data_IF_736325569382
#
_entry.id   IF_736325569382
#
_cell.length_a   1.000
_cell.length_b   1.000
_cell.length_c   1.000
_cell.angle_alpha   90.00
_cell.angle_beta   90.00
_cell.angle_gamma   90.00
#
_symmetry.space_group_name_H-M   'P 1'
#
loop_
_entity.id
_entity.type
_entity.pdbx_description
1 polymer ?
#
# COMPACT_ATOMS: atom_id res chain seq x y z
N UNK A 1 -16.72 -5.76 -17.41
CA UNK A 1 -15.08 -5.92 -16.85
C UNK A 1 -14.57 -6.89 -15.75
N UNK A 2 -13.70 -7.22 -15.96
CA UNK A 2 -13.16 -8.53 -15.02
C UNK A 2 -13.20 -7.08 -13.39
N UNK A 3 -13.32 -8.53 -12.66
CA UNK A 3 -13.42 -7.96 -10.96
C UNK A 3 -12.33 -8.30 -10.28
N UNK A 4 -11.72 -7.47 -9.62
CA UNK A 4 -10.55 -8.11 -8.34
C UNK A 4 -11.38 -7.39 -7.09
N UNK A 5 -11.80 -8.32 -6.22
CA UNK A 5 -12.07 -8.00 -4.77
C UNK A 5 -11.04 -8.21 -4.03
N UNK A 6 -10.93 -6.97 -3.26
CA UNK A 6 -9.26 -6.90 -2.43
C UNK A 6 -9.95 -6.61 -1.02
N UNK A 7 -8.65 -7.09 -0.26
CA UNK A 7 -8.47 -7.23 1.17
C UNK A 7 -8.76 -5.71 1.74
N UNK A 8 -9.43 -5.97 3.09
CA UNK A 8 -9.19 -5.19 4.98
C UNK A 8 -7.70 -3.93 3.65
N UNK A 9 -6.74 -4.59 4.18
CA UNK A 9 -5.26 -4.12 4.21
C UNK A 9 -5.17 -3.06 2.49
N UNK A 10 -4.74 -4.11 1.81
CA UNK A 10 -4.91 -3.43 0.18
C UNK A 10 -5.90 -1.89 0.20
N UNK A 11 -7.12 -2.45 0.54
CA UNK A 11 -8.18 -0.93 0.47
C UNK A 11 -7.48 0.08 1.64
N UNK A 12 -6.96 -0.41 2.85
CA UNK A 12 -6.34 0.64 3.43
C UNK A 12 -5.10 1.10 3.11
N UNK A 13 -4.20 0.68 2.19
CA UNK A 13 -3.07 0.82 1.51
C UNK A 13 -3.28 1.55 -0.03
N UNK A 14 -4.39 1.19 -0.92
CA UNK A 14 -4.94 1.90 -1.76
C UNK A 14 -5.40 3.38 -1.39
N UNK A 15 -6.22 3.66 -0.38
CA UNK A 15 -6.74 5.23 0.40
C UNK A 15 -5.60 5.61 0.60
N UNK A 16 -4.49 5.20 1.57
CA UNK A 16 -3.47 5.81 1.42
C UNK A 16 -2.20 6.27 0.19
N UNK A 17 -2.41 5.67 -0.85
CA UNK A 17 -1.70 6.29 -1.84
C UNK A 17 -2.34 7.16 -2.84
N UNK A 18 -3.92 6.81 -2.52
CA UNK A 18 -4.95 8.06 -2.80
C UNK A 18 -4.36 9.17 -2.33
N UNK A 19 -4.46 9.51 -1.15
CA UNK A 19 -4.67 10.62 -0.15
C UNK A 19 -3.32 11.06 0.32
N UNK A 20 -1.57 10.45 -0.80
CA UNK A 20 -0.74 11.05 -0.29
C UNK A 20 -0.04 10.98 0.44
N UNK A 21 -0.37 10.00 1.52
CA UNK A 21 0.23 9.31 2.89
C UNK A 21 1.64 8.60 2.92
N UNK A 22 1.80 7.85 1.57
CA UNK A 22 2.82 6.81 1.33
C UNK A 22 3.84 8.14 0.38
N UNK A 23 3.72 9.17 0.23
CA UNK A 23 4.82 10.31 -0.65
C UNK A 23 6.34 9.74 -0.21
N UNK A 24 6.79 10.03 -1.05
CA UNK A 24 6.64 10.35 -3.24
C UNK A 24 6.12 8.92 -3.58
N UNK A 25 5.79 7.60 -2.97
CA UNK A 25 5.72 6.75 -3.78
C UNK A 25 3.68 7.08 -3.82
N UNK A 26 3.21 6.96 -5.29
CA UNK A 26 2.01 7.37 -6.14
C UNK A 26 1.47 6.50 -6.13
N UNK A 27 2.18 5.16 -6.80
CA UNK A 27 1.21 3.76 -6.80
C UNK A 27 1.95 2.63 -5.99
N UNK A 28 1.17 1.08 -5.82
CA UNK A 28 1.96 0.24 -5.54
C UNK A 28 2.76 -0.09 -6.43
N UNK A 29 4.35 -0.17 -5.41
CA UNK A 29 5.52 -0.90 -6.17
C UNK A 29 5.75 -1.79 -7.42
N UNK A 30 6.49 -1.14 -8.35
CA UNK A 30 7.04 -2.46 -9.26
C UNK A 30 7.77 -3.62 -8.67
N UNK A 31 8.46 -4.49 -9.57
CA UNK A 31 9.47 -5.42 -8.81
C UNK A 31 10.59 -4.85 -8.24
N UNK A 32 10.98 -3.71 -9.55
CA UNK A 32 12.45 -2.87 -9.28
C UNK A 32 12.37 -1.81 -7.90
N UNK A 33 11.50 -1.22 -8.22
CA UNK A 33 10.98 -0.75 -6.44
C UNK A 33 10.93 -1.37 -4.99
N UNK A 34 9.97 -2.23 -5.44
CA UNK A 34 10.44 -2.86 -4.03
C UNK A 34 11.25 -3.77 -3.66
N UNK A 35 12.51 -4.12 -4.80
CA UNK A 35 13.94 -4.75 -4.10
C UNK A 35 14.69 -3.59 -4.35
N UNK A 36 14.48 -2.14 -4.72
CA UNK A 36 15.14 -1.36 -4.02
C UNK A 36 14.76 -1.16 -2.67
N UNK A 37 13.73 -0.46 -2.10
CA UNK A 37 13.19 -0.40 -0.97
C UNK A 37 13.61 -1.37 0.04
N UNK A 38 13.70 -2.89 -0.05
CA UNK A 38 14.16 -3.88 1.14
C UNK A 38 15.52 -3.79 0.84
N UNK A 39 16.64 -3.72 -0.29
CA UNK A 39 17.44 -4.00 -0.21
C UNK A 39 18.35 -2.58 0.20
N UNK A 40 18.00 -1.85 -0.26
CA UNK A 40 18.73 -0.04 0.26
C UNK A 40 17.74 0.67 0.92
N UNK A 41 16.76 0.55 1.46
CA UNK A 41 15.58 1.12 2.32
C UNK A 41 15.43 2.56 1.62
N UNK A 42 15.31 2.89 0.06
CA UNK A 42 15.39 3.78 -0.71
C UNK A 42 14.65 3.58 -1.92
N UNK A 43 13.66 4.20 -1.93
CA UNK A 43 12.57 4.57 -2.85
C UNK A 43 13.15 6.21 -4.24
N UNK A 44 14.17 5.79 -5.15
CA UNK A 44 14.14 6.74 -6.41
C UNK A 44 15.34 7.99 -5.35
N UNK A 45 15.85 7.32 -4.82
CA UNK A 45 17.01 7.98 -3.67
C UNK A 45 16.76 8.54 -2.31
N UNK A 46 15.48 9.05 -2.11
CA UNK A 46 14.89 9.07 -0.78
C UNK A 46 14.87 7.66 0.07
N UNK A 47 15.31 8.18 1.38
CA UNK A 47 14.66 7.21 2.48
C UNK A 47 13.22 6.50 2.86
N UNK A 48 13.33 5.42 2.52
CA UNK A 48 11.83 4.86 2.50
C UNK A 48 12.10 3.67 2.90
N UNK A 49 11.65 3.14 3.87
CA UNK A 49 11.83 1.71 4.34
C UNK A 49 10.91 0.48 4.17
N UNK A 50 9.67 0.98 3.45
CA UNK A 50 8.51 -0.49 3.59
C UNK A 50 8.08 -0.16 2.09
N UNK A 51 8.07 -0.94 1.59
CA UNK A 51 7.52 -1.17 0.33
C UNK A 51 6.19 -1.60 0.31
N UNK A 52 5.18 -0.59 -0.51
CA UNK A 52 3.83 -0.81 -0.12
C UNK A 52 3.20 -1.50 -1.88
N UNK A 53 2.84 -3.03 -1.30
CA UNK A 53 2.82 -3.74 -2.49
C UNK A 53 1.27 -4.56 -2.78
N UNK A 54 1.11 -4.33 -3.61
CA UNK A 54 -0.46 -5.43 -4.00
C UNK A 54 -0.20 -7.19 -4.32
N UNK A 55 -0.06 -7.37 -3.34
CA UNK A 55 -0.05 -9.28 -3.41
C UNK A 55 -1.14 -9.73 -4.44
N UNK A 56 -1.45 -10.81 -5.06
CA UNK A 56 -2.67 -11.72 -5.22
C UNK A 56 -2.61 -13.29 -5.45
N UNK A 57 -3.31 -14.08 -4.66
CA UNK A 57 -3.32 -15.23 -5.05
C UNK A 57 -3.54 -16.20 -5.86
N UNK A 58 -3.03 -17.27 -6.41
CA UNK A 58 -3.45 -18.17 -7.26
C UNK A 58 -4.78 -18.36 -8.24
N UNK A 59 -5.52 -18.19 -7.66
CA UNK A 59 -6.95 -18.54 -8.19
C UNK A 59 -6.58 -17.03 -8.87
N UNK A 60 -6.59 -15.58 -8.34
CA UNK A 60 -6.77 -14.64 -8.93
C UNK A 60 -5.51 -14.48 -10.22
N UNK A 61 -4.39 -14.79 -9.71
CA UNK A 61 -3.34 -14.88 -11.29
C UNK A 61 -3.82 -15.33 -12.35
N UNK A 62 -4.34 -16.83 -12.21
CA UNK A 62 -4.65 -18.00 -13.26
C UNK A 62 -5.77 -17.03 -14.13
N UNK A 63 -6.98 -16.63 -13.47
CA UNK A 63 -7.84 -15.96 -13.65
C UNK A 63 -7.31 -14.90 -14.67
N UNK A 64 -6.53 -13.68 -14.62
CA UNK A 64 -6.30 -12.95 -14.60
C UNK A 64 -5.20 -12.40 -15.53
N UNK A 65 -4.12 -13.35 -15.75
CA UNK A 65 -2.55 -13.15 -16.32
C UNK A 65 -2.45 -12.61 -17.54
N UNK A 66 -3.54 -12.86 -18.32
CA UNK A 66 -3.25 -12.70 -19.75
C UNK A 66 -4.38 -11.07 -20.19
N UNK A 67 -4.80 -10.36 -19.29
CA UNK A 67 -5.36 -9.10 -18.94
C UNK A 67 -4.96 -8.00 -18.21
N UNK A 68 -4.62 -6.88 -18.66
CA UNK A 68 -4.10 -5.70 -18.06
C UNK A 68 -5.13 -4.33 -17.29
N UNK A 69 -6.57 -4.60 -17.71
CA UNK A 69 -7.09 -3.72 -17.42
C UNK A 69 -8.22 -4.40 -16.07
N UNK A 70 -8.49 -3.59 -14.68
CA UNK A 70 -9.86 -4.43 -13.64
C UNK A 70 -10.10 -2.99 -13.49
N UNK A 71 -11.33 -3.63 -13.02
CA UNK A 71 -12.13 -3.00 -11.71
C UNK A 71 -11.64 -3.31 -10.57
N UNK A 72 -11.43 -2.70 -9.55
CA UNK A 72 -11.24 -2.46 -8.07
C UNK A 72 -12.44 -2.49 -7.66
N UNK A 73 -12.90 -3.67 -6.20
CA UNK A 73 -14.13 -4.02 -5.26
C UNK A 73 -13.51 -4.45 -4.21
N UNK A 74 -14.69 -3.50 -3.28
CA UNK A 74 -14.38 -3.72 -1.76
C UNK A 74 -15.80 -4.08 -1.30
N UNK A 75 -15.81 -5.27 -0.46
CA UNK A 75 -17.28 -5.25 -0.01
C UNK A 75 -18.10 -5.04 -1.07
N UNK A 76 -18.68 -5.43 -2.19
CA UNK A 76 -19.27 -5.66 -2.90
C UNK A 76 -19.35 -4.20 -3.81
N UNK A 77 -18.79 -3.11 -3.13
CA UNK A 77 -18.41 -1.54 -3.83
C UNK A 77 -17.28 -1.79 -4.84
N UNK A 78 -17.85 -1.15 -6.08
CA UNK A 78 -17.32 -0.53 -7.02
C UNK A 78 -15.97 0.85 -6.15
N UNK A 79 -14.70 0.73 -6.69
CA UNK A 79 -13.72 1.49 -6.26
C UNK A 79 -13.35 2.48 -7.54
N UNK A 80 -12.96 1.76 -8.25
CA UNK A 80 -11.95 2.29 -9.67
C UNK A 80 -11.44 1.38 -10.31
N UNK A 81 -10.85 1.80 -11.52
CA UNK A 81 -10.53 1.10 -12.42
C UNK A 81 -8.96 1.04 -12.50
N UNK A 82 -8.65 0.14 -13.08
CA UNK A 82 -6.73 -0.10 -12.54
C UNK A 82 -6.48 -0.45 -14.10
N UNK A 83 -5.08 -0.07 -14.38
CA UNK A 83 -4.92 -0.27 -16.07
C UNK A 83 -3.30 -0.40 -15.95
N UNK A 84 -2.93 -1.06 -17.09
CA UNK A 84 -1.13 -0.72 -17.26
C UNK A 84 -0.65 -2.19 -16.05
N UNK A 85 -1.84 -2.77 -16.09
CA UNK A 85 -1.27 -4.24 -15.02
C UNK A 85 -0.46 -5.15 -15.39
N UNK A 86 0.59 -4.80 -14.29
CA UNK A 86 1.58 -6.07 -14.72
C UNK A 86 2.53 -7.00 -13.20
N UNK A 87 2.46 -8.46 -13.96
CA UNK A 87 2.60 -9.08 -12.73
C UNK A 87 3.57 -9.60 -12.52
N UNK A 88 4.13 -9.81 -11.25
CA UNK A 88 5.61 -10.48 -11.18
C UNK A 88 5.91 -11.00 -10.13
N UNK A 89 6.72 -11.57 -9.91
CA UNK A 89 7.33 -12.90 -8.92
C UNK A 89 8.66 -11.77 -7.61
N UNK A 90 8.14 -12.21 -6.68
CA UNK A 90 9.70 -12.00 -5.94
C UNK A 90 10.16 -13.47 -5.28
N UNK A 91 11.57 -13.71 -4.85
CA UNK A 91 12.24 -14.28 -3.85
C UNK A 91 11.57 -14.04 -2.52
N UNK A 92 10.27 -14.56 -2.09
CA UNK A 92 10.13 -14.27 -0.81
C UNK A 92 10.94 -14.71 0.53
N UNK A 93 11.88 -15.67 0.38
CA UNK A 93 12.22 -16.11 1.16
C UNK A 93 13.83 -14.87 1.49
N UNK A 94 13.84 -14.44 0.01
CA UNK A 94 15.37 -13.80 0.39
C UNK A 94 15.01 -12.30 0.89
N UNK A 95 13.70 -12.17 0.64
CA UNK A 95 13.29 -10.78 1.40
C UNK A 95 12.40 -10.80 2.30
N UNK A 96 12.31 -11.99 3.38
CA UNK A 96 11.74 -12.47 4.79
C UNK A 96 12.85 -11.66 5.33
N UNK A 97 14.90 -12.91 4.98
CA UNK A 97 15.87 -13.03 5.28
C UNK A 97 16.32 -11.41 5.21
N UNK A 98 16.01 -10.68 4.45
CA UNK A 98 16.28 -9.42 4.36
C UNK A 98 15.78 -8.19 5.66
N UNK A 99 14.82 -8.38 5.54
CA UNK A 99 13.79 -7.47 6.73
C UNK A 99 13.45 -8.09 8.00
N UNK A 100 14.02 -9.68 8.37
CA UNK A 100 13.48 -10.21 9.68
C UNK A 100 14.99 -10.91 10.43
N UNK A 101 16.19 -10.91 9.08
CA UNK A 101 16.99 -11.73 9.34
C UNK A 101 16.92 -13.32 9.28
N UNK A 102 17.86 -14.06 9.70
CA UNK A 102 18.05 -15.17 9.59
C UNK A 102 16.83 -16.18 9.85
N UNK A 103 16.48 -15.49 11.35
CA UNK A 103 15.30 -15.92 12.33
C UNK A 103 13.74 -16.00 11.66
N UNK A 104 13.80 -15.27 10.28
CA UNK A 104 12.53 -14.90 9.68
C UNK A 104 11.29 -16.00 10.12
N UNK A 105 11.23 -17.31 9.96
CA UNK A 105 10.44 -18.26 9.98
C UNK A 105 9.99 -18.38 11.21
N UNK A 106 9.94 -17.78 12.31
CA UNK A 106 9.73 -17.73 13.25
C UNK A 106 8.76 -15.95 13.09
N UNK A 107 8.82 -15.27 12.48
CA UNK A 107 8.20 -13.68 12.32
C UNK A 107 6.20 -14.02 11.80
N UNK A 108 5.49 -13.86 12.92
CA UNK A 108 4.32 -14.12 12.20
C UNK A 108 3.55 -13.24 10.99
N UNK A 109 4.12 -12.07 10.41
CA UNK A 109 4.46 -11.45 9.19
C UNK A 109 5.09 -12.15 7.89
N UNK A 110 5.71 -12.78 8.57
CA UNK A 110 7.02 -13.14 7.63
C UNK A 110 6.09 -14.45 7.28
N UNK A 111 5.84 -16.03 8.10
CA UNK A 111 4.78 -16.82 7.78
C UNK A 111 3.62 -15.93 7.07
N UNK A 112 2.83 -15.12 7.55
CA UNK A 112 1.84 -14.52 6.33
C UNK A 112 2.06 -14.00 5.00
N UNK A 113 3.19 -13.34 4.91
CA UNK A 113 3.94 -12.95 3.13
C UNK A 113 3.97 -14.17 2.60
N UNK A 114 4.92 -15.32 3.04
CA UNK A 114 5.12 -16.59 2.15
C UNK A 114 4.35 -17.26 1.89
N UNK A 115 2.51 -17.00 2.75
CA UNK A 115 1.85 -18.07 2.13
C UNK A 115 0.61 -17.26 1.28
N UNK A 116 0.67 -16.36 1.69
CA UNK A 116 -0.85 -15.58 1.07
C UNK A 116 -0.48 -15.32 -0.38
N UNK A 117 0.76 -14.48 -0.65
CA UNK A 117 1.43 -14.36 -1.63
C UNK A 117 1.26 -14.97 -2.78
N UNK A 118 0.84 -15.25 -4.03
CA UNK A 118 1.01 -15.98 -4.95
C UNK A 118 2.40 -15.22 -5.87
N UNK A 119 1.22 -14.41 -6.49
CA UNK A 119 2.05 -12.98 -7.00
C UNK A 119 1.96 -11.61 -6.52
N UNK A 120 2.68 -11.10 -7.39
CA UNK A 120 2.61 -9.26 -6.54
C UNK A 120 1.77 -8.72 -8.41
N UNK A 121 1.19 -7.80 -8.65
CA UNK A 121 0.63 -6.54 -9.01
C UNK A 121 1.13 -5.39 -8.92
N UNK A 122 1.66 -4.68 -9.85
CA UNK A 122 1.80 -3.10 -10.38
C UNK A 122 1.05 -2.43 -11.11
N UNK A 123 0.03 -1.57 -10.56
CA UNK A 123 -0.92 -0.72 -11.76
C UNK A 123 -1.07 0.74 -11.92
N UNK A 124 -1.61 1.31 -12.96
CA UNK A 124 -1.93 2.57 -12.60
C UNK A 124 -3.18 2.67 -12.39
N UNK A 125 -3.62 3.94 -11.51
CA UNK A 125 -5.45 3.92 -11.49
C UNK A 125 -5.73 6.04 -11.35
N UNK A 126 -6.93 5.97 -12.31
CA UNK A 126 -6.98 7.39 -12.48
C UNK A 126 -7.71 7.96 -10.77
N UNK A 127 -7.15 9.24 -10.84
CA UNK A 127 -7.35 9.74 -9.31
C UNK A 127 -8.76 10.06 -9.50
N UNK A 128 -9.54 9.20 -8.06
CA UNK A 128 -10.66 9.73 -8.14
C UNK A 128 -11.13 10.29 -7.41
N UNK A 129 -12.29 10.47 -7.31
CA UNK A 129 -13.14 12.29 -6.44
C UNK A 129 -13.04 11.30 -5.00
N UNK A 130 -11.82 11.92 -4.32
CA UNK A 130 -11.76 11.87 -2.80
C UNK A 130 -12.60 11.35 -1.98
N UNK A 131 -13.73 12.31 -2.33
CA UNK A 131 -15.09 12.91 -1.16
C UNK A 131 -16.19 11.04 -0.96
N UNK A 132 -15.81 10.03 -1.74
CA UNK A 132 -16.49 9.02 -1.90
C UNK A 132 -15.81 7.63 -1.09
N UNK A 133 -14.69 8.29 -0.96
CA UNK A 133 -13.76 6.87 -0.44
C UNK A 133 -13.32 7.49 1.10
N UNK A 134 -13.32 8.68 1.66
CA UNK A 134 -12.85 9.36 2.69
C UNK A 134 -13.57 8.54 4.19
N UNK A 135 -13.10 8.32 5.45
CA UNK A 135 -13.73 9.14 6.15
C UNK A 135 -13.82 10.10 6.71
N UNK A 136 -15.38 10.49 7.26
CA UNK A 136 -15.37 11.99 7.85
C UNK A 136 -14.14 12.69 8.70
N UNK A 137 -13.61 11.41 9.50
CA UNK A 137 -12.49 12.04 10.31
C UNK A 137 -10.94 12.10 9.63
N UNK A 138 -10.90 11.46 8.27
CA UNK A 138 -9.76 11.38 7.74
C UNK A 138 -8.99 12.60 7.54
N UNK A 139 -7.98 13.48 8.20
CA UNK A 139 -7.26 14.53 7.85
C UNK A 139 -6.18 14.10 6.89
N UNK A 140 -6.02 14.59 5.48
CA UNK A 140 -4.96 14.27 4.37
C UNK A 140 -3.86 15.24 4.92
N UNK A 141 -2.49 14.45 4.72
CA UNK A 141 -1.44 14.92 4.74
C UNK A 141 -1.27 16.60 4.29
N UNK A 142 -1.67 16.37 3.04
CA UNK A 142 -1.55 17.52 2.14
C UNK A 142 -3.00 19.15 2.97
N UNK A 143 -4.21 18.50 3.47
CA UNK A 143 -4.94 19.85 4.57
C UNK A 143 -4.12 19.67 5.28
N UNK A 144 -3.46 18.85 5.93
CA UNK A 144 -2.79 19.31 7.40
C UNK A 144 -1.66 20.59 6.76
N UNK A 145 -0.66 20.11 5.80
CA UNK A 145 0.00 20.82 5.53
C UNK A 145 -0.56 22.47 5.21
N UNK A 146 -1.49 22.82 4.59
CA UNK A 146 -1.85 23.50 4.26
C UNK A 146 -2.85 24.63 5.34
N UNK A 147 -2.92 24.03 6.49
CA UNK A 147 -3.54 24.07 8.11
C UNK A 147 -2.64 24.72 8.93
N UNK A 148 -1.05 23.64 8.62
CA UNK A 148 -0.18 24.29 8.98
C UNK A 148 0.69 25.77 8.63
N UNK A 149 0.32 25.82 7.37
CA UNK A 149 0.81 27.15 6.53
C UNK A 149 -0.03 27.95 6.75
N UNK A 150 -1.24 28.30 6.74
CA UNK A 150 -2.13 29.05 6.96
C UNK A 150 -2.15 29.52 8.52
N UNK A 151 -2.27 28.66 9.46
CA UNK A 151 -1.85 28.96 10.74
C UNK A 151 -0.64 29.47 11.12
N UNK A 152 0.71 29.68 10.18
CA UNK A 152 1.96 29.95 10.69
C UNK A 152 2.26 29.20 11.70
N UNK A 153 2.06 27.82 11.69
CA UNK A 153 2.72 26.77 13.09
C UNK A 153 4.25 27.06 12.92
N UNK A 154 5.02 27.13 13.74
CA UNK A 154 6.40 26.61 13.43
C UNK A 154 7.04 25.71 14.63
N UNK A 155 6.12 25.30 15.42
CA UNK A 155 6.36 23.75 15.98
C UNK A 155 5.38 23.00 16.26
N UNK A 156 5.67 21.90 15.79
CA UNK A 156 4.39 20.14 15.97
C UNK A 156 5.17 19.29 16.72
N UNK A 157 4.34 18.94 17.68
CA UNK A 157 4.40 17.94 18.41
C UNK A 157 3.35 16.60 18.05
N UNK A 158 4.10 15.60 17.58
CA UNK A 158 3.22 14.49 17.06
C UNK A 158 3.26 13.35 18.08
N UNK A 159 1.46 12.97 18.72
CA UNK A 159 1.28 11.94 19.38
C UNK A 159 0.64 10.90 18.99
N UNK A 160 1.79 9.65 19.25
CA UNK A 160 1.22 8.29 18.74
C UNK A 160 0.60 7.72 19.58
N UNK A 161 -0.63 7.15 20.08
CA UNK A 161 -1.16 6.02 21.02
C UNK A 161 -1.86 5.39 20.44
N UNK A 162 -1.98 3.87 20.55
CA UNK A 162 -2.58 2.37 20.27
C UNK A 162 -3.87 2.19 21.19
N UNK A 163 -4.06 2.82 22.47
CA UNK A 163 -5.09 3.21 23.32
C UNK A 163 -5.45 3.97 23.36
N UNK A 164 -7.05 4.04 23.66
CA UNK A 164 -7.91 4.75 23.61
C UNK A 164 -7.77 6.05 24.73
N UNK A 165 -7.52 7.21 24.50
CA UNK A 165 -7.19 7.87 25.84
C UNK A 165 -8.67 7.75 26.88
N UNK A 166 -8.18 7.57 27.74
CA UNK A 166 -9.03 7.57 29.22
C UNK A 166 -8.71 9.08 29.65
N UNK A 167 -10.08 9.55 29.98
CA UNK A 167 -10.13 10.60 31.23
C UNK A 167 -10.01 10.11 32.09
N UNK A 168 -9.10 11.03 33.02
CA UNK A 168 -8.22 10.73 34.31
C UNK A 168 -9.33 11.25 35.17
#
# INVERSE_FOLDING_TARGET
MDRIHITQNQFSDLINLINDVFVPLKNFVTKEEFLEIVIKKKFHGNFFPMPIFFGINKKTYLNFKNKNIFDLYYKKKYLLNIYNVKFYSLDKKFICRKIYGNNYHKHPYSKKFLKENYKFISFNFQKINKKNLQNKNFFSPSLFKKKIKTNKISKLAGFHTRNVPHKA
#
